data_IF_614952653450
#
_entry.id   IF_614952653450
#
_cell.length_a   1.000
_cell.length_b   1.000
_cell.length_c   1.000
_cell.angle_alpha   90.00
_cell.angle_beta   90.00
_cell.angle_gamma   90.00
#
_symmetry.space_group_name_H-M   'P 1'
#
loop_
_entity.id
_entity.type
_entity.pdbx_description
1 polymer ?
#
# COMPACT_ATOMS: atom_id res chain seq x y z
N UNK A 1 13.60 1.78 -2.18
CA UNK A 1 13.13 1.65 -3.55
C UNK A 1 12.57 0.06 -4.09
N UNK A 2 11.53 0.51 -5.12
CA UNK A 2 11.00 -0.75 -5.88
C UNK A 2 12.20 -1.21 -6.55
N UNK A 3 13.32 -2.33 -6.54
CA UNK A 3 14.71 -2.70 -7.51
C UNK A 3 13.51 -4.11 -8.21
N UNK A 4 13.38 -3.16 -9.60
CA UNK A 4 13.20 -4.88 -10.21
C UNK A 4 13.70 -4.63 -11.59
N UNK A 5 14.08 -5.28 -12.25
CA UNK A 5 15.06 -5.86 -14.03
C UNK A 5 13.62 -4.80 -14.62
N UNK A 6 12.83 -6.29 -15.38
CA UNK A 6 12.00 -5.89 -16.76
C UNK A 6 10.75 -5.27 -15.88
N UNK A 7 10.63 -4.24 -15.00
CA UNK A 7 9.61 -4.02 -14.56
C UNK A 7 8.65 -4.70 -14.10
N UNK A 8 7.70 -4.31 -13.06
CA UNK A 8 6.50 -4.59 -12.60
C UNK A 8 5.41 -3.44 -12.30
N UNK A 9 4.32 -3.95 -12.47
CA UNK A 9 2.75 -3.10 -12.49
C UNK A 9 3.27 -2.94 -10.68
N UNK A 10 3.50 -1.50 -10.02
CA UNK A 10 3.45 -1.29 -8.54
C UNK A 10 2.21 -0.26 -7.85
N UNK A 11 2.44 -0.31 -7.32
CA UNK A 11 1.29 0.51 -6.45
C UNK A 11 2.08 0.67 -4.50
N UNK A 12 1.56 1.63 -4.15
CA UNK A 12 1.63 2.46 -2.66
C UNK A 12 0.57 1.94 -2.08
N UNK A 13 0.78 1.31 -0.39
CA UNK A 13 -0.61 1.62 0.34
C UNK A 13 -0.01 2.25 1.47
N UNK A 14 -0.22 3.23 1.72
CA UNK A 14 0.57 3.63 3.21
C UNK A 14 -0.76 3.98 3.94
N UNK A 15 -0.15 4.06 5.64
CA UNK A 15 -1.00 4.50 6.75
C UNK A 15 -0.41 6.34 6.83
N UNK A 16 -1.42 7.23 6.74
CA UNK A 16 -0.94 8.52 6.83
C UNK A 16 -0.54 8.29 8.46
N UNK A 17 1.00 9.41 8.50
CA UNK A 17 1.49 9.55 9.52
C UNK A 17 1.88 11.14 9.41
N UNK A 18 1.60 11.92 10.70
CA UNK A 18 2.12 12.64 11.67
C UNK A 18 4.01 13.23 11.87
N UNK A 19 4.58 13.81 11.96
CA UNK A 19 5.48 13.82 12.27
C UNK A 19 7.05 12.89 12.17
N UNK A 20 6.64 11.91 10.85
CA UNK A 20 7.63 11.43 10.74
C UNK A 20 9.09 11.74 10.67
N UNK A 21 9.71 10.79 10.76
CA UNK A 21 11.64 11.20 11.49
C UNK A 21 11.50 11.48 12.96
N UNK A 22 10.54 11.54 13.59
CA UNK A 22 10.67 12.17 14.91
C UNK A 22 10.21 11.22 16.18
N UNK A 23 10.48 11.49 17.72
CA UNK A 23 10.28 10.38 18.54
C UNK A 23 8.76 10.31 18.64
N UNK A 24 8.26 10.93 18.05
CA UNK A 24 6.49 11.42 18.28
C UNK A 24 5.80 11.33 16.76
N UNK A 25 6.09 9.78 16.88
CA UNK A 25 5.02 9.93 15.18
C UNK A 25 2.93 9.01 15.50
N UNK A 26 2.76 10.02 14.70
CA UNK A 26 1.39 9.97 15.26
C UNK A 26 0.51 9.50 13.99
N UNK A 27 -0.57 8.36 13.79
CA UNK A 27 -1.48 7.95 13.43
C UNK A 27 -2.81 7.74 13.76
N UNK A 28 -3.92 7.83 12.67
CA UNK A 28 -5.15 7.30 13.24
C UNK A 28 -5.41 5.86 13.72
N UNK A 29 -5.81 5.43 14.18
CA UNK A 29 -6.46 3.65 14.64
C UNK A 29 -7.53 3.59 13.00
N UNK A 30 -8.21 4.58 12.98
CA UNK A 30 -8.98 4.31 11.97
C UNK A 30 -8.59 4.15 10.31
N UNK A 31 -7.42 5.10 10.19
CA UNK A 31 -6.76 5.01 9.20
C UNK A 31 -5.81 3.66 8.70
N UNK A 32 -5.47 3.01 9.99
CA UNK A 32 -4.62 1.90 9.73
C UNK A 32 -5.90 0.44 9.61
N UNK A 33 -7.44 0.39 10.28
CA UNK A 33 -7.71 -0.52 10.17
C UNK A 33 -8.26 -0.49 8.59
N UNK A 34 -8.61 0.91 7.94
CA UNK A 34 -9.09 0.85 6.59
C UNK A 34 -8.03 0.14 5.67
N UNK A 35 -6.87 1.11 5.87
CA UNK A 35 -5.38 0.37 5.29
C UNK A 35 -4.75 -1.07 5.26
N UNK A 36 -5.49 -1.94 6.28
CA UNK A 36 -5.47 -3.23 6.85
C UNK A 36 -6.63 -3.69 5.18
N UNK A 37 -7.99 -3.50 5.88
CA UNK A 37 -9.33 -4.03 5.14
C UNK A 37 -8.92 -3.53 3.29
N UNK A 38 -8.11 -2.72 3.08
CA UNK A 38 -8.32 -2.30 1.88
C UNK A 38 -7.10 -3.32 1.19
N UNK A 39 -6.06 -3.24 1.99
CA UNK A 39 -4.75 -4.06 1.50
C UNK A 39 -5.01 -5.38 1.22
N UNK A 40 -6.08 -6.35 2.25
CA UNK A 40 -6.71 -7.35 1.97
C UNK A 40 -7.61 -7.51 1.03
N UNK A 41 -8.30 -6.40 1.04
CA UNK A 41 -9.04 -6.88 -0.32
C UNK A 41 -8.60 -6.33 -1.57
N UNK A 42 -7.84 -5.93 -1.64
CA UNK A 42 -6.86 -5.57 -2.99
C UNK A 42 -6.17 -6.58 -3.13
N UNK A 43 -5.76 -7.75 -2.35
CA UNK A 43 -5.26 -8.69 -2.72
C UNK A 43 -6.15 -10.30 -2.93
N UNK A 44 -7.55 -10.32 -1.82
CA UNK A 44 -8.01 -11.18 -2.84
C UNK A 44 -8.76 -10.75 -3.72
N UNK A 45 -8.30 -9.81 -4.53
CA UNK A 45 -9.28 -9.60 -5.74
C UNK A 45 -8.46 -9.17 -7.45
N UNK A 46 -7.60 -9.56 -6.77
CA UNK A 46 -5.79 -9.95 -7.80
C UNK A 46 -6.46 -11.21 -8.49
N UNK A 47 -6.49 -11.44 -9.58
CA UNK A 47 -6.29 -12.83 -10.15
C UNK A 47 -5.82 -12.60 -11.64
N UNK A 48 -4.89 -14.50 -12.19
CA UNK A 48 -4.70 -14.28 -12.69
C UNK A 48 -5.02 -14.22 -14.75
N UNK A 49 -4.31 -13.34 -15.17
CA UNK A 49 -4.87 -12.56 -16.35
C UNK A 49 -5.30 -11.54 -16.22
N UNK A 50 -5.34 -10.61 -15.30
CA UNK A 50 -5.27 -9.57 -15.05
C UNK A 50 -4.33 -8.80 -16.06
N UNK A 51 -4.46 -7.49 -17.22
CA UNK A 51 -3.75 -6.99 -17.69
C UNK A 51 -2.95 -5.50 -17.02
N UNK A 52 -2.13 -5.50 -16.99
CA UNK A 52 -1.50 -3.85 -16.14
C UNK A 52 -0.65 -3.00 -17.25
N UNK A 53 -0.63 -3.29 -18.78
CA UNK A 53 -0.46 -2.28 -19.84
C UNK A 53 -1.57 -1.18 -19.64
N UNK A 54 -0.72 0.11 -20.13
CA UNK A 54 -1.88 1.48 -19.60
C UNK A 54 -2.53 1.83 -20.90
#
# INVERSE_FOLDING_TARGET
MQINRSGAAASLISVPNRYMHTPVEVVSLKDLDNTVALLAGTIAELKPGMNFIP
#
